data_IF_793512928552
#
_entry.id   IF_793512928552
#
_cell.length_a   1.000
_cell.length_b   1.000
_cell.length_c   1.000
_cell.angle_alpha   90.00
_cell.angle_beta   90.00
_cell.angle_gamma   90.00
#
_symmetry.space_group_name_H-M   'P 1'
#
loop_
_entity.id
_entity.type
_entity.pdbx_description
1 polymer ?
#
# COMPACT_ATOMS: atom_id res chain seq x y z
N UNK A 1 6.77 32.87 25.91
CA UNK A 1 7.55 32.57 24.76
C UNK A 1 8.63 31.80 25.23
N UNK A 2 8.70 30.84 24.74
CA UNK A 2 9.78 29.74 24.88
C UNK A 2 9.93 28.72 23.80
N UNK A 3 10.39 28.81 22.54
CA UNK A 3 10.75 27.60 21.47
C UNK A 3 12.33 27.26 21.84
N UNK A 4 12.65 25.67 22.31
CA UNK A 4 12.15 24.45 20.87
C UNK A 4 12.77 23.20 22.18
N UNK A 5 11.96 22.88 22.55
CA UNK A 5 11.95 21.04 22.78
C UNK A 5 12.14 20.38 21.05
N UNK A 6 13.37 20.06 20.45
CA UNK A 6 13.14 19.22 19.91
C UNK A 6 12.55 17.91 19.28
N UNK A 7 12.09 17.39 18.35
CA UNK A 7 11.84 15.87 18.00
C UNK A 7 12.74 14.68 18.82
N UNK A 8 12.70 13.82 19.77
CA UNK A 8 13.42 13.12 20.47
C UNK A 8 14.12 11.92 19.43
N UNK A 9 15.35 11.82 19.93
CA UNK A 9 15.54 10.16 19.15
C UNK A 9 14.54 9.25 18.86
N UNK A 10 13.48 8.75 20.00
CA UNK A 10 12.59 8.28 20.07
C UNK A 10 11.25 8.74 18.54
N UNK A 11 11.12 10.10 18.87
CA UNK A 11 10.31 10.48 17.56
C UNK A 11 10.44 10.54 16.46
N UNK A 12 11.61 10.69 16.02
CA UNK A 12 12.66 10.48 14.53
C UNK A 12 12.43 8.91 14.31
N UNK A 13 12.56 7.94 15.13
CA UNK A 13 12.50 6.81 14.99
C UNK A 13 11.30 6.16 14.61
N UNK A 14 10.00 6.61 15.29
CA UNK A 14 8.43 6.41 14.96
C UNK A 14 8.77 6.93 13.76
N UNK A 15 9.25 8.41 13.48
CA UNK A 15 8.84 8.94 11.90
C UNK A 15 9.31 7.97 10.80
N UNK A 16 10.22 7.74 11.33
CA UNK A 16 11.35 7.02 10.11
C UNK A 16 10.63 5.55 9.74
N UNK A 17 10.24 4.84 10.92
CA UNK A 17 9.09 3.48 10.99
C UNK A 17 7.42 3.81 10.57
N UNK A 18 7.18 4.28 10.81
CA UNK A 18 5.90 4.96 9.98
C UNK A 18 5.66 4.69 8.77
N UNK A 19 5.29 3.47 8.61
CA UNK A 19 4.37 3.18 7.19
C UNK A 19 3.14 4.21 7.17
N UNK A 20 2.65 4.26 5.81
CA UNK A 20 1.53 4.99 5.93
C UNK A 20 0.51 4.14 6.74
N UNK A 21 -0.07 5.34 7.09
CA UNK A 21 -1.30 4.41 8.42
C UNK A 21 -2.93 3.98 7.59
N UNK A 22 -2.41 4.05 6.46
CA UNK A 22 -3.69 2.94 5.61
C UNK A 22 -2.82 2.05 4.80
N UNK A 23 -2.26 1.84 5.22
CA UNK A 23 -1.37 0.14 4.75
C UNK A 23 -1.73 -0.94 5.52
N UNK A 24 -2.55 -1.75 4.60
CA UNK A 24 -3.29 -3.14 5.87
C UNK A 24 -2.27 -4.22 5.71
N UNK A 25 -1.09 -4.29 5.33
CA UNK A 25 -0.39 -5.18 5.78
C UNK A 25 -0.68 -6.21 4.95
N UNK A 26 0.70 -7.06 4.38
CA UNK A 26 0.82 -8.14 3.08
C UNK A 26 -0.23 -9.08 3.30
N UNK A 27 -0.65 -9.92 4.54
CA UNK A 27 -1.81 -10.45 4.37
C UNK A 27 -3.10 -10.17 4.03
N UNK A 28 -3.76 -8.97 4.49
CA UNK A 28 -4.76 -8.43 3.84
C UNK A 28 -5.00 -7.68 2.61
N UNK A 29 -3.53 -7.64 2.08
CA UNK A 29 -3.33 -7.06 0.60
C UNK A 29 -3.32 -8.25 -0.46
N UNK A 30 -2.85 -9.41 0.13
CA UNK A 30 -2.93 -10.97 -0.50
C UNK A 30 -4.71 -11.71 -0.47
N UNK A 31 -4.93 -11.35 0.63
CA UNK A 31 -6.68 -11.80 0.48
C UNK A 31 -7.09 -10.91 -0.63
N UNK A 32 -6.80 -10.23 -1.13
CA UNK A 32 -8.13 -9.30 -1.54
C UNK A 32 -7.20 -8.55 -2.78
N UNK A 33 -6.38 -9.37 -2.79
CA UNK A 33 -5.06 -8.88 -4.10
C UNK A 33 -5.91 -8.71 -5.30
N UNK A 34 -6.47 -10.51 -5.17
CA UNK A 34 -7.62 -10.49 -7.19
C UNK A 34 -9.07 -9.83 -7.15
N UNK A 35 -9.12 -9.35 -6.13
CA UNK A 35 -10.80 -8.39 -6.58
C UNK A 35 -9.85 -6.86 -6.75
N UNK A 36 -8.46 -6.93 -6.17
CA UNK A 36 -8.17 -4.99 -6.82
C UNK A 36 -7.66 -5.08 -8.07
N UNK A 37 -6.89 -6.60 -8.50
CA UNK A 37 -6.94 -6.95 -9.66
C UNK A 37 -7.94 -6.63 -11.08
N UNK A 38 -9.00 -7.57 -10.62
CA UNK A 38 -10.36 -7.37 -11.33
C UNK A 38 -10.69 -6.14 -11.93
N UNK A 39 -10.62 -5.10 -10.57
CA UNK A 39 -11.61 -3.82 -10.43
C UNK A 39 -10.48 -2.91 -11.33
N UNK A 40 -9.13 -2.93 -11.79
CA UNK A 40 -7.89 -2.41 -12.07
C UNK A 40 -8.57 -2.64 -13.91
N UNK A 41 -8.93 -4.05 -14.59
CA UNK A 41 -8.50 -5.07 -15.66
C UNK A 41 -10.29 -4.68 -16.13
N UNK A 42 -10.82 -4.51 -15.23
CA UNK A 42 -12.40 -3.51 -15.59
C UNK A 42 -12.36 -2.17 -15.97
N UNK A 43 -11.31 -1.56 -15.80
CA UNK A 43 -11.11 -0.29 -16.18
C UNK A 43 -11.33 0.33 -15.27
N UNK A 44 -11.44 0.44 -13.63
CA UNK A 44 -11.57 1.13 -12.31
C UNK A 44 -11.00 1.66 -12.24
N UNK A 45 -10.88 2.48 -10.73
CA UNK A 45 -10.20 3.23 -9.92
C UNK A 45 -9.98 2.24 -8.48
N UNK A 46 -9.26 1.07 -8.51
CA UNK A 46 -9.59 0.35 -7.31
C UNK A 46 -8.73 1.23 -5.66
N UNK A 47 -7.76 2.02 -6.45
CA UNK A 47 -6.98 2.99 -5.46
C UNK A 47 -7.92 3.64 -4.45
N UNK A 48 -9.09 4.16 -5.65
CA UNK A 48 -9.88 4.76 -4.47
C UNK A 48 -10.78 3.57 -3.37
N UNK A 49 -11.49 2.84 -4.20
CA UNK A 49 -11.98 1.75 -3.14
C UNK A 49 -11.02 1.21 -2.15
N UNK A 50 -10.17 0.89 -2.35
CA UNK A 50 -9.03 0.31 -0.99
C UNK A 50 -7.37 1.13 -1.25
N UNK A 51 -7.88 2.35 -0.53
CA UNK A 51 -6.64 3.01 -1.02
C UNK A 51 -5.57 2.30 -0.04
N UNK A 52 -6.17 1.53 1.04
CA UNK A 52 -4.67 0.62 2.26
C UNK A 52 -4.23 -0.06 1.39
N UNK A 53 -4.88 -0.65 0.38
CA UNK A 53 -4.07 -1.72 -0.77
C UNK A 53 -2.99 -0.93 -1.67
N UNK A 54 -3.51 -0.09 -1.63
CA UNK A 54 -2.66 1.08 -2.98
C UNK A 54 -1.62 1.16 -1.62
N UNK A 55 -1.68 1.49 -0.67
CA UNK A 55 -0.57 2.38 0.17
C UNK A 55 0.44 0.81 0.49
N UNK A 56 -0.09 -0.08 0.84
CA UNK A 56 0.91 -1.23 0.83
C UNK A 56 1.88 -1.51 -0.33
N UNK A 57 1.24 -1.81 -2.03
CA UNK A 57 1.79 -2.13 -3.02
C UNK A 57 2.78 -1.42 -3.44
N UNK A 58 2.61 0.58 -3.14
CA UNK A 58 3.54 1.14 -2.93
C UNK A 58 4.92 1.13 -1.86
N UNK A 59 4.50 0.34 -0.99
CA UNK A 59 5.51 -0.18 0.40
C UNK A 59 6.38 -1.28 0.33
N UNK A 60 5.76 -2.29 -0.55
CA UNK A 60 6.06 -3.80 -0.60
C UNK A 60 5.99 -4.21 -1.63
N UNK A 61 7.38 -4.74 -1.98
CA UNK A 61 8.22 -4.94 -3.77
C UNK A 61 7.19 -6.32 -3.88
N UNK A 62 7.31 -7.42 -2.94
CA UNK A 62 7.10 -8.97 -3.45
C UNK A 62 5.50 -8.44 -3.84
N UNK A 63 4.44 -7.69 -2.97
CA UNK A 63 3.08 -7.65 -3.21
C UNK A 63 2.35 -7.03 -4.81
N UNK A 64 3.87 -6.00 -4.88
CA UNK A 64 3.55 -4.98 -6.40
C UNK A 64 4.37 -6.34 -6.90
N UNK A 65 5.16 -7.10 -7.02
CA UNK A 65 5.49 -8.12 -8.11
C UNK A 65 4.37 -8.89 -8.45
N UNK A 66 3.96 -9.81 -7.51
CA UNK A 66 2.33 -10.39 -7.51
C UNK A 66 1.61 -9.33 -8.55
N UNK A 67 1.47 -8.53 -7.98
CA UNK A 67 0.13 -7.23 -8.53
C UNK A 67 0.31 -7.63 -10.39
N UNK A 68 1.36 -6.92 -10.19
CA UNK A 68 1.32 -6.30 -11.94
C UNK A 68 1.45 -8.04 -12.81
N UNK A 69 2.25 -9.45 -12.13
CA UNK A 69 1.86 -10.45 -12.42
C UNK A 69 0.59 -11.08 -12.79
N UNK A 70 -0.27 -11.15 -11.53
CA UNK A 70 -1.84 -10.95 -11.71
C UNK A 70 -2.53 -10.23 -13.01
N UNK A 71 -2.02 -8.90 -12.81
CA UNK A 71 -3.19 -8.06 -13.74
C UNK A 71 -2.77 -8.16 -15.30
N UNK A 72 -1.22 -8.80 -15.83
CA UNK A 72 -1.05 -9.08 -16.87
C UNK A 72 -1.71 -10.63 -17.27
N UNK A 73 -1.48 -11.39 -16.11
CA UNK A 73 -2.34 -12.97 -16.32
C UNK A 73 -3.93 -12.11 -16.58
N UNK A 74 -4.78 -11.50 -16.14
CA UNK A 74 -6.00 -11.00 -16.73
C UNK A 74 -6.57 -10.06 -18.13
N UNK A 75 -5.16 -9.44 -18.02
CA UNK A 75 -5.48 -8.04 -19.57
C UNK A 75 -4.53 -9.39 -20.49
N UNK A 76 -4.41 -10.15 -21.19
CA UNK A 76 -3.60 -10.86 -22.29
C UNK A 76 -4.78 -11.36 -22.41
N UNK A 77 -6.01 -11.72 -22.11
CA UNK A 77 -7.20 -12.64 -22.76
C UNK A 77 -7.78 -12.12 -23.63
#
# INVERSE_FOLDING_TARGET
MNHADGPTLADRLRLFLETDPRDVGCERAMELLHVYVELRAAGQAPEERYPGIAAHLRACGPCSDEYEGLLAAVTEL
#
